data_IF_697851972504
#
_entry.id   IF_697851972504
#
_cell.length_a   1.000
_cell.length_b   1.000
_cell.length_c   1.000
_cell.angle_alpha   90.00
_cell.angle_beta   90.00
_cell.angle_gamma   90.00
#
_symmetry.space_group_name_H-M   'P 1'
#
loop_
_entity.id
_entity.type
_entity.pdbx_description
1 polymer ?
#
# COMPACT_ATOMS: atom_id res chain seq x y z
N UNK A 1 28.56 -13.71 -38.58
CA UNK A 1 27.09 -14.24 -37.92
C UNK A 1 25.90 -12.70 -38.32
N UNK A 2 24.73 -13.04 -39.13
CA UNK A 2 23.78 -12.16 -39.16
C UNK A 2 23.09 -11.80 -37.85
N UNK A 3 23.05 -10.03 -38.29
CA UNK A 3 22.70 -9.47 -37.63
C UNK A 3 21.20 -9.56 -37.31
N UNK A 4 20.48 -10.54 -37.69
CA UNK A 4 18.88 -10.78 -37.43
C UNK A 4 18.83 -11.77 -36.79
N UNK A 5 20.12 -12.81 -36.58
CA UNK A 5 19.83 -13.76 -35.96
C UNK A 5 20.48 -13.76 -34.67
N UNK A 6 21.05 -12.28 -34.36
CA UNK A 6 22.17 -12.22 -32.59
C UNK A 6 20.34 -11.82 -32.26
N UNK A 7 19.77 -10.53 -33.00
CA UNK A 7 18.81 -9.56 -32.44
C UNK A 7 17.65 -10.71 -31.91
N UNK A 8 17.58 -11.42 -32.90
CA UNK A 8 16.08 -12.74 -32.31
C UNK A 8 16.97 -13.40 -31.20
N UNK A 9 18.24 -13.88 -31.08
CA UNK A 9 18.80 -14.92 -29.79
C UNK A 9 18.44 -13.75 -29.07
N UNK A 10 18.71 -12.86 -28.86
CA UNK A 10 18.70 -11.92 -27.97
C UNK A 10 17.42 -11.03 -27.11
N UNK A 11 16.10 -11.20 -27.93
CA UNK A 11 15.00 -11.19 -27.53
C UNK A 11 14.36 -12.30 -27.03
N UNK A 12 14.77 -13.59 -27.87
CA UNK A 12 14.26 -14.90 -26.93
C UNK A 12 15.04 -15.12 -25.79
N UNK A 13 16.60 -14.60 -25.46
CA UNK A 13 17.40 -14.64 -24.24
C UNK A 13 16.43 -13.86 -23.44
N UNK A 14 16.53 -12.69 -23.81
CA UNK A 14 15.56 -11.45 -22.79
C UNK A 14 14.33 -12.03 -22.52
N UNK A 15 13.22 -12.79 -23.11
CA UNK A 15 12.13 -13.15 -22.83
C UNK A 15 11.99 -14.41 -21.74
N UNK A 16 13.33 -15.25 -22.35
CA UNK A 16 13.54 -16.40 -21.49
C UNK A 16 13.88 -15.93 -20.12
N UNK A 17 14.68 -14.76 -19.79
CA UNK A 17 15.39 -14.10 -18.28
C UNK A 17 13.83 -13.63 -17.83
N UNK A 18 13.17 -13.16 -18.49
CA UNK A 18 12.00 -12.63 -17.97
C UNK A 18 10.86 -13.17 -17.27
N UNK A 19 10.56 -14.21 -18.16
CA UNK A 19 9.58 -15.44 -17.81
C UNK A 19 9.92 -16.68 -17.36
N UNK A 20 11.48 -17.07 -17.22
CA UNK A 20 11.85 -18.08 -16.32
C UNK A 20 12.62 -17.99 -14.81
N UNK A 21 12.26 -17.00 -14.42
CA UNK A 21 12.47 -16.61 -12.93
C UNK A 21 11.71 -17.17 -12.00
N UNK A 22 10.66 -17.39 -13.01
CA UNK A 22 9.62 -17.55 -12.43
C UNK A 22 9.27 -18.82 -11.95
N UNK A 23 10.31 -20.05 -12.88
CA UNK A 23 10.03 -21.69 -12.31
C UNK A 23 11.56 -22.09 -12.66
N UNK A 24 12.28 -22.47 -11.21
CA UNK A 24 13.26 -22.79 -10.83
C UNK A 24 13.83 -22.77 -9.74
N UNK A 25 13.10 -22.13 -8.58
CA UNK A 25 13.80 -22.33 -7.12
C UNK A 25 12.42 -22.71 -6.06
N UNK A 26 12.62 -24.19 -6.83
CA UNK A 26 11.80 -25.36 -6.34
C UNK A 26 12.80 -26.40 -5.55
N UNK A 27 13.53 -25.51 -4.44
CA UNK A 27 14.07 -26.88 -3.27
C UNK A 27 15.36 -25.89 -2.87
N UNK A 28 15.53 -25.47 -1.95
CA UNK A 28 16.06 -25.62 -0.75
C UNK A 28 15.21 -25.46 0.48
N UNK A 29 15.58 -26.57 1.40
CA UNK A 29 15.13 -26.58 2.74
C UNK A 29 13.44 -25.91 3.26
N UNK A 30 13.10 -26.69 4.49
CA UNK A 30 11.31 -27.24 4.61
C UNK A 30 11.77 -25.90 5.75
N UNK A 31 11.86 -24.19 5.32
CA UNK A 31 10.85 -23.62 6.13
C UNK A 31 9.81 -22.81 5.74
N UNK A 32 9.23 -22.49 6.91
CA UNK A 32 7.97 -22.32 7.17
C UNK A 32 7.97 -20.99 6.54
N UNK A 33 7.61 -20.58 5.31
CA UNK A 33 7.20 -19.71 4.40
C UNK A 33 5.88 -18.68 4.61
N UNK A 34 5.05 -19.59 5.87
CA UNK A 34 3.83 -18.76 5.72
C UNK A 34 4.31 -16.97 6.58
N UNK A 35 3.01 -16.15 6.25
CA UNK A 35 2.93 -14.80 6.40
C UNK A 35 1.63 -14.83 7.31
N UNK A 36 2.26 -13.84 8.55
CA UNK A 36 0.71 -13.38 9.14
C UNK A 36 1.00 -11.78 8.97
N UNK A 37 -0.36 -11.14 9.00
CA UNK A 37 -0.54 -9.80 9.04
C UNK A 37 -0.72 -9.57 11.19
N UNK A 38 0.26 -8.07 11.29
CA UNK A 38 0.35 -8.14 12.82
C UNK A 38 0.29 -6.63 13.07
N UNK A 39 0.03 -5.80 12.44
CA UNK A 39 -0.33 -4.41 12.90
C UNK A 39 -0.68 -3.81 11.49
N UNK A 40 -1.83 -2.70 11.56
CA UNK A 40 -2.07 -1.61 10.31
C UNK A 40 -0.66 -0.23 10.34
N UNK A 41 -0.92 -0.08 8.91
CA UNK A 41 0.28 1.25 8.98
C UNK A 41 -0.25 2.80 9.31
N UNK A 42 -1.19 2.70 7.89
CA UNK A 42 -2.01 3.92 7.99
C UNK A 42 -3.37 3.40 7.31
N UNK A 43 -4.10 4.98 7.72
CA UNK A 43 -5.44 4.53 6.65
C UNK A 43 -5.35 5.86 5.55
N UNK A 44 -5.72 5.93 4.75
CA UNK A 44 -6.07 7.57 3.85
C UNK A 44 -4.58 7.45 3.01
N UNK A 45 -4.56 8.41 2.14
CA UNK A 45 -2.93 9.06 1.54
C UNK A 45 -3.54 8.56 0.26
N UNK A 46 -4.11 7.94 -0.27
CA UNK A 46 -4.11 8.52 -1.99
C UNK A 46 -4.87 8.84 -2.59
N UNK A 47 -4.79 9.59 -3.26
CA UNK A 47 -6.07 10.22 -4.70
C UNK A 47 -6.34 9.55 -5.89
N UNK A 48 -6.94 9.69 -6.44
CA UNK A 48 -7.36 10.32 -8.00
C UNK A 48 -7.31 11.42 -8.71
N UNK A 49 -6.27 11.81 -9.47
CA UNK A 49 -6.21 13.11 -10.30
C UNK A 49 -6.20 13.01 -11.59
N UNK A 50 -6.76 13.85 -12.02
CA UNK A 50 -7.12 14.07 -13.72
C UNK A 50 -6.54 15.28 -14.72
N UNK A 51 -5.87 14.91 -15.64
CA UNK A 51 -5.26 15.92 -16.74
C UNK A 51 -6.08 17.57 -16.36
N UNK A 52 -5.40 18.74 -16.43
CA UNK A 52 -5.78 20.08 -15.90
C UNK A 52 -6.82 20.19 -17.24
N UNK A 53 -6.67 19.61 -18.62
CA UNK A 53 -7.96 19.59 -19.37
C UNK A 53 -9.43 19.29 -19.00
N UNK A 54 -9.52 18.82 -18.11
CA UNK A 54 -10.86 18.02 -17.06
C UNK A 54 -10.95 18.98 -16.07
N UNK A 55 -12.52 18.91 -15.82
CA UNK A 55 -12.69 19.27 -14.40
C UNK A 55 -13.50 18.21 -13.29
N UNK A 56 -13.40 18.07 -11.92
CA UNK A 56 -13.71 17.05 -11.59
C UNK A 56 -15.18 16.90 -11.55
N UNK A 57 -16.20 18.56 -12.13
CA UNK A 57 -17.76 18.38 -12.31
C UNK A 57 -17.68 17.40 -13.97
N UNK A 58 -16.44 17.08 -14.52
CA UNK A 58 -16.99 16.27 -15.58
C UNK A 58 -17.10 14.79 -15.21
N UNK A 59 -16.28 14.35 -14.21
CA UNK A 59 -16.42 12.80 -13.75
C UNK A 59 -17.34 12.28 -12.45
N UNK A 60 -18.01 13.61 -11.68
CA UNK A 60 -18.14 13.35 -10.17
C UNK A 60 -19.29 14.29 -10.21
N UNK A 61 -20.93 14.50 -9.16
CA UNK A 61 -20.92 15.39 -8.64
C UNK A 61 -20.18 16.03 -7.51
N UNK A 62 -19.94 17.63 -7.75
CA UNK A 62 -19.52 18.10 -7.00
C UNK A 62 -20.55 19.18 -5.85
N UNK A 63 -19.87 19.94 -5.36
CA UNK A 63 -20.38 21.08 -4.55
C UNK A 63 -20.18 22.48 -5.26
N UNK A 64 -20.44 23.95 -4.41
CA UNK A 64 -19.94 25.03 -4.91
C UNK A 64 -18.74 25.16 -5.27
N UNK A 65 -17.79 24.41 -4.18
CA UNK A 65 -16.37 24.21 -3.81
C UNK A 65 -15.29 23.38 -4.84
N UNK A 66 -16.09 22.71 -5.31
CA UNK A 66 -15.57 21.70 -6.32
C UNK A 66 -15.35 20.49 -5.61
N UNK A 67 -15.33 19.99 -4.51
CA UNK A 67 -15.65 19.19 -3.47
C UNK A 67 -16.44 17.77 -3.85
N UNK A 68 -16.31 16.41 -4.24
CA UNK A 68 -17.40 15.54 -4.17
C UNK A 68 -18.68 15.93 -3.48
N UNK A 69 -19.87 15.74 -3.85
CA UNK A 69 -20.76 15.48 -3.10
C UNK A 69 -21.62 14.04 -3.40
N UNK A 70 -21.53 13.85 -2.02
CA UNK A 70 -22.20 12.12 -1.76
C UNK A 70 -23.63 12.36 -1.75
N UNK A 71 -24.56 10.73 -1.90
CA UNK A 71 -25.35 10.70 -2.19
C UNK A 71 -25.82 10.64 -0.58
N UNK A 72 -27.34 10.36 -0.58
CA UNK A 72 -27.88 10.02 0.95
C UNK A 72 -27.29 8.97 1.71
N UNK A 73 -26.80 7.98 0.77
CA UNK A 73 -25.99 6.55 1.47
C UNK A 73 -24.65 6.88 1.98
N UNK A 74 -24.22 8.42 1.16
CA UNK A 74 -22.43 8.39 1.72
C UNK A 74 -22.12 7.95 0.41
N UNK A 75 -22.23 7.26 -1.16
CA UNK A 75 -21.56 6.79 -2.01
C UNK A 75 -21.65 8.41 -2.96
N UNK A 76 -20.12 8.76 -3.90
CA UNK A 76 -19.77 8.73 -4.85
C UNK A 76 -20.82 8.94 -6.24
N UNK A 77 -21.31 10.25 -6.57
CA UNK A 77 -21.87 10.16 -7.43
C UNK A 77 -21.42 10.20 -9.41
N UNK A 78 -21.46 9.06 -9.78
CA UNK A 78 -20.73 9.29 -10.85
C UNK A 78 -21.14 9.82 -12.65
N UNK A 79 -20.18 10.86 -13.45
CA UNK A 79 -20.90 11.13 -14.60
C UNK A 79 -20.57 10.30 -15.37
N UNK A 80 -20.90 8.34 -15.43
CA UNK A 80 -20.02 7.29 -15.88
C UNK A 80 -20.08 7.62 -17.23
N UNK A 81 -20.80 8.03 -18.13
CA UNK A 81 -20.33 8.77 -19.67
C UNK A 81 -19.39 9.33 -19.75
N UNK A 82 -18.87 9.88 -19.06
CA UNK A 82 -17.39 10.88 -19.12
C UNK A 82 -16.34 9.78 -18.95
N UNK A 83 -16.37 8.93 -17.95
CA UNK A 83 -14.92 7.72 -17.31
C UNK A 83 -15.15 6.86 -19.19
N UNK A 84 -16.04 6.27 -19.77
CA UNK A 84 -16.17 5.81 -20.54
C UNK A 84 -14.67 6.29 -21.85
N UNK A 85 -13.80 5.24 -21.89
CA UNK A 85 -12.77 5.38 -23.18
C UNK A 85 -11.63 6.15 -22.53
N UNK A 86 -12.19 6.38 -21.04
CA UNK A 86 -10.83 7.14 -20.71
C UNK A 86 -9.15 5.95 -20.13
N UNK A 87 -8.31 6.80 -20.07
CA UNK A 87 -7.57 5.97 -19.42
C UNK A 87 -6.84 6.44 -18.24
N UNK A 88 -6.75 5.43 -17.15
CA UNK A 88 -5.84 5.86 -16.09
C UNK A 88 -4.48 5.16 -15.84
N UNK A 89 -4.13 5.99 -14.89
CA UNK A 89 -2.65 5.11 -14.39
C UNK A 89 -2.90 4.63 -13.30
N UNK A 90 -2.19 3.66 -13.21
CA UNK A 90 -1.54 2.74 -11.78
C UNK A 90 -0.92 2.63 -11.03
N UNK A 91 -0.12 2.31 -10.19
CA UNK A 91 0.76 2.00 -9.68
C UNK A 91 1.69 0.64 -9.93
N UNK A 92 0.44 -0.39 -10.22
CA UNK A 92 0.90 -1.88 -10.45
C UNK A 92 -0.90 -2.73 -9.91
N UNK A 93 -1.01 -3.59 -10.80
CA UNK A 93 -2.36 -4.22 -10.90
C UNK A 93 -2.80 -4.95 -9.61
N UNK A 94 -1.63 -4.97 -8.88
CA UNK A 94 -1.56 -5.49 -7.34
C UNK A 94 -1.79 -4.32 -6.40
N UNK A 95 -1.52 -3.44 -6.32
CA UNK A 95 -1.50 -2.20 -6.00
C UNK A 95 -2.88 -2.32 -5.63
N UNK A 96 -3.07 -1.15 -4.14
CA UNK A 96 -4.34 -0.79 -3.59
C UNK A 96 -4.85 0.26 -4.03
N UNK A 97 -4.92 1.02 -4.87
CA UNK A 97 -4.65 2.18 -5.80
C UNK A 97 -5.66 1.42 -7.45
N UNK A 98 -4.87 0.32 -8.04
CA UNK A 98 -5.32 -0.05 -8.90
C UNK A 98 -6.54 -1.10 -8.48
N UNK A 99 -7.21 -2.16 -7.07
CA UNK A 99 -7.66 -2.37 -6.94
C UNK A 99 -9.52 -1.76 -6.41
N UNK A 100 -8.79 -0.08 -6.01
CA UNK A 100 -9.67 0.84 -5.74
C UNK A 100 -10.06 1.43 -6.67
N UNK A 101 -9.58 1.80 -7.88
CA UNK A 101 -10.02 2.47 -9.10
C UNK A 101 -11.04 1.21 -9.53
N UNK A 102 -10.33 0.23 -9.91
CA UNK A 102 -11.28 -0.75 -10.86
C UNK A 102 -12.69 -0.95 -9.90
N UNK A 103 -12.59 -0.85 -8.94
CA UNK A 103 -14.07 -1.16 -8.08
C UNK A 103 -15.14 0.12 -8.69
N UNK A 104 -14.35 0.99 -8.31
CA UNK A 104 -15.13 1.93 -8.75
C UNK A 104 -15.93 1.58 -10.12
N UNK A 105 -14.66 1.79 -11.47
CA UNK A 105 -14.97 1.39 -12.33
C UNK A 105 -16.38 0.57 -13.20
N UNK A 106 -15.75 -0.78 -12.44
CA UNK A 106 -16.96 -1.86 -12.51
C UNK A 106 -17.66 -1.44 -11.60
N UNK A 107 -18.39 -0.97 -10.32
CA UNK A 107 -19.44 -0.14 -9.88
C UNK A 107 -20.17 0.81 -10.87
N UNK A 108 -19.62 1.18 -11.91
CA UNK A 108 -20.42 1.85 -12.77
C UNK A 108 -20.86 0.84 -14.15
N UNK A 109 -20.40 -0.32 -14.11
CA UNK A 109 -20.74 -0.90 -14.92
C UNK A 109 -19.75 -0.89 -16.50
N UNK A 110 -18.58 -0.90 -16.18
CA UNK A 110 -17.60 -0.76 -17.30
C UNK A 110 -16.20 -2.25 -17.21
N UNK A 111 -16.23 -2.16 -18.29
CA UNK A 111 -14.70 -3.33 -18.15
C UNK A 111 -13.32 -2.50 -17.80
N UNK A 112 -12.73 -2.70 -16.53
CA UNK A 112 -11.38 -2.53 -16.32
C UNK A 112 -10.44 -3.13 -17.02
N UNK A 113 -9.63 -2.47 -18.22
CA UNK A 113 -8.68 -3.54 -18.64
C UNK A 113 -7.27 -2.86 -18.84
N UNK A 114 -6.13 -3.39 -19.25
CA UNK A 114 -5.02 -2.85 -19.74
C UNK A 114 -5.21 -2.39 -20.93
N UNK A 115 -5.12 -0.99 -21.15
CA UNK A 115 -4.84 -0.23 -22.25
C UNK A 115 -3.51 -0.77 -23.24
N UNK A 116 -4.10 -0.85 -24.17
CA UNK A 116 -3.16 -1.19 -25.68
C UNK A 116 -3.64 -0.17 -26.85
N UNK A 117 -2.26 0.29 -27.55
CA UNK A 117 -1.88 0.99 -28.81
C UNK A 117 -3.21 1.10 -29.68
N UNK A 118 -4.52 1.66 -29.63
CA UNK A 118 -5.36 1.43 -30.77
C UNK A 118 -6.22 0.67 -30.57
N UNK A 119 -6.57 0.54 -29.13
CA UNK A 119 -7.73 0.36 -28.70
C UNK A 119 -9.07 1.11 -28.55
N UNK A 120 -10.25 0.65 -28.56
CA UNK A 120 -11.89 1.55 -29.16
C UNK A 120 -12.13 2.56 -27.52
N UNK A 121 -11.40 3.22 -27.79
CA UNK A 121 -11.93 4.85 -26.99
C UNK A 121 -13.08 5.65 -27.40
N UNK A 122 -13.79 4.95 -28.32
CA UNK A 122 -14.57 5.76 -28.70
C UNK A 122 -16.40 5.59 -27.86
N UNK A 123 -17.37 6.15 -27.61
CA UNK A 123 -18.83 6.25 -26.73
C UNK A 123 -19.13 4.58 -27.67
N UNK A 124 -19.21 3.60 -26.15
CA UNK A 124 -20.03 2.77 -26.40
C UNK A 124 -19.15 1.27 -26.48
N UNK A 125 -18.12 1.36 -26.04
CA UNK A 125 -16.49 0.58 -26.04
C UNK A 125 -16.92 -0.14 -24.35
N UNK A 126 -18.06 0.58 -23.38
CA UNK A 126 -18.24 0.06 -22.13
C UNK A 126 -16.86 -0.19 -21.40
N UNK A 127 -16.04 0.65 -21.70
CA UNK A 127 -14.61 0.11 -20.71
C UNK A 127 -13.91 1.52 -20.40
N UNK A 128 -12.80 1.76 -19.49
CA UNK A 128 -12.18 2.13 -18.97
C UNK A 128 -10.58 1.41 -18.50
N UNK A 129 -10.09 1.84 -19.41
CA UNK A 129 -8.38 1.55 -19.45
C UNK A 129 -7.62 1.86 -18.53
N UNK A 130 -6.39 0.97 -18.18
CA UNK A 130 -5.78 1.37 -17.38
C UNK A 130 -4.07 1.40 -17.31
N UNK A 131 -3.27 2.16 -17.58
CA UNK A 131 -1.56 1.68 -17.55
C UNK A 131 -1.33 1.63 -15.59
N UNK A 132 -0.93 0.22 -15.55
CA UNK A 132 0.12 0.10 -13.92
C UNK A 132 1.58 0.48 -14.16
N UNK A 133 2.20 0.60 -14.37
CA UNK A 133 3.50 1.51 -14.76
C UNK A 133 3.91 3.03 -14.12
N UNK A 134 2.31 3.67 -13.70
CA UNK A 134 2.62 4.96 -13.00
C UNK A 134 2.87 4.87 -11.78
N UNK A 135 4.43 5.11 -11.25
CA UNK A 135 4.55 5.03 -10.04
C UNK A 135 5.28 6.18 -9.24
N UNK A 136 5.39 7.21 -10.05
CA UNK A 136 5.77 8.65 -9.82
C UNK A 136 4.87 9.40 -10.57
N UNK A 137 5.13 11.08 -10.23
CA UNK A 137 4.61 12.07 -10.93
C UNK A 137 5.17 12.22 -12.62
N UNK A 138 6.60 11.86 -12.33
CA UNK A 138 7.35 11.70 -13.80
C UNK A 138 6.70 10.71 -14.05
N UNK A 139 6.27 9.54 -13.80
CA UNK A 139 5.81 8.43 -14.89
C UNK A 139 4.85 8.85 -15.77
N UNK A 140 3.76 9.78 -14.90
CA UNK A 140 2.30 10.06 -15.52
C UNK A 140 2.94 11.22 -16.58
N UNK A 141 3.81 12.59 -15.94
CA UNK A 141 4.09 13.63 -16.61
C UNK A 141 4.78 13.62 -18.21
N UNK A 142 5.19 11.84 -18.37
CA UNK A 142 5.98 11.22 -19.65
C UNK A 142 4.63 10.37 -19.99
N UNK A 143 3.44 10.56 -19.81
CA UNK A 143 2.67 9.49 -20.13
C UNK A 143 1.47 10.31 -21.29
N UNK A 144 1.83 11.14 -21.96
CA UNK A 144 1.23 11.93 -22.59
C UNK A 144 -0.99 11.33 -22.91
N UNK A 145 -0.96 9.87 -23.53
CA UNK A 145 -2.11 9.12 -23.33
C UNK A 145 -2.94 9.20 -22.28
N UNK A 146 -2.54 9.50 -20.91
CA UNK A 146 -3.36 9.13 -19.64
C UNK A 146 -4.63 10.04 -19.59
N UNK A 147 -5.54 10.48 -18.74
CA UNK A 147 -6.41 11.09 -18.69
C UNK A 147 -6.14 11.53 -17.03
N UNK A 148 -5.60 10.51 -16.38
CA UNK A 148 -5.96 10.73 -14.72
C UNK A 148 -5.33 9.42 -14.41
N UNK A 149 -5.25 9.57 -13.44
CA UNK A 149 -4.83 8.21 -12.33
C UNK A 149 -5.27 7.97 -11.03
N UNK A 150 -4.61 7.35 -10.46
CA UNK A 150 -4.58 7.33 -8.94
C UNK A 150 -3.21 6.86 -8.40
N UNK A 151 -2.72 7.50 -7.40
CA UNK A 151 -1.57 7.38 -6.58
C UNK A 151 -1.83 7.51 -4.88
N UNK A 152 -0.50 7.67 -4.55
CA UNK A 152 -0.34 7.30 -3.01
C UNK A 152 0.24 8.13 -2.74
N UNK A 153 0.25 9.16 -1.83
CA UNK A 153 0.67 10.40 -1.11
C UNK A 153 2.92 9.97 -0.97
N UNK A 154 3.39 10.78 -1.24
CA UNK A 154 3.52 12.24 -1.36
C UNK A 154 3.20 12.67 -3.02
N UNK A 155 3.31 11.52 -4.12
CA UNK A 155 3.59 11.89 -5.06
C UNK A 155 2.34 12.28 -6.04
N UNK A 156 0.92 11.72 -5.21
CA UNK A 156 -0.39 12.88 -5.07
C UNK A 156 -0.08 14.61 -5.19
N UNK A 157 -0.02 14.34 -3.98
CA UNK A 157 0.36 16.15 -4.19
C UNK A 157 1.27 16.61 -5.18
N UNK A 158 2.40 16.08 -5.21
CA UNK A 158 3.28 16.35 -6.32
C UNK A 158 2.74 16.88 -7.72
N UNK A 159 1.92 15.34 -7.67
CA UNK A 159 1.04 16.01 -9.27
C UNK A 159 0.47 17.29 -9.48
N UNK A 160 -0.11 17.24 -8.26
CA UNK A 160 -0.94 18.56 -8.21
C UNK A 160 -0.44 20.11 -8.33
N UNK A 161 0.74 19.80 -7.69
CA UNK A 161 1.77 21.19 -7.73
C UNK A 161 2.49 20.80 -9.19
N UNK A 162 2.45 19.78 -9.83
CA UNK A 162 3.54 20.18 -11.20
C UNK A 162 3.03 20.70 -11.68
N UNK A 163 4.17 21.51 -12.40
CA UNK A 163 4.13 22.16 -13.25
C UNK A 163 4.72 21.92 -15.14
N UNK A 164 5.11 20.83 -15.03
CA UNK A 164 5.10 20.17 -16.23
C UNK A 164 4.28 19.60 -16.94
N UNK A 165 3.14 19.11 -16.57
CA UNK A 165 1.64 18.54 -16.80
C UNK A 165 1.10 18.54 -15.62
N UNK A 166 0.39 19.58 -15.74
CA UNK A 166 -0.67 20.19 -14.47
C UNK A 166 -2.14 19.35 -14.70
N UNK A 167 -2.31 18.76 -13.16
CA UNK A 167 -3.12 18.39 -12.37
C UNK A 167 -4.24 18.51 -11.54
N UNK A 168 -5.57 18.38 -12.16
CA UNK A 168 -7.00 18.82 -11.28
C UNK A 168 -6.99 17.57 -9.98
N UNK A 169 -7.14 17.41 -9.12
CA UNK A 169 -7.82 16.78 -7.76
C UNK A 169 -9.34 16.25 -7.99
N UNK A 170 -9.53 14.88 -8.33
CA UNK A 170 -10.82 14.53 -8.98
C UNK A 170 -11.69 13.72 -7.48
N UNK A 171 -10.79 13.09 -6.89
CA UNK A 171 -11.21 12.63 -5.55
C UNK A 171 -10.24 12.20 -4.55
N UNK A 172 -9.79 11.73 -3.31
CA UNK A 172 -9.22 11.11 -2.19
C UNK A 172 -9.69 9.80 -1.59
N UNK A 173 -8.60 9.11 -1.33
CA UNK A 173 -9.45 7.93 -0.75
C UNK A 173 -9.92 8.62 0.67
N UNK A 174 -10.04 9.21 1.44
CA UNK A 174 -10.90 9.97 2.25
C UNK A 174 -12.44 10.17 1.80
N UNK A 175 -12.85 10.51 0.68
CA UNK A 175 -13.97 10.96 -0.15
C UNK A 175 -14.92 10.01 -0.91
N UNK A 176 -14.27 8.39 -1.18
CA UNK A 176 -14.63 7.08 -1.41
C UNK A 176 -14.82 6.29 -0.99
N UNK A 177 -13.47 6.10 0.32
CA UNK A 177 -13.41 4.41 0.37
C UNK A 177 -12.87 5.02 2.30
N UNK A 178 -13.64 5.94 3.19
CA UNK A 178 -13.12 6.31 4.76
C UNK A 178 -12.97 5.54 5.40
N UNK A 179 -11.46 5.14 5.89
CA UNK A 179 -11.30 4.21 7.40
C UNK A 179 -10.53 3.02 6.98
N UNK A 180 -10.55 3.13 5.72
CA UNK A 180 -10.04 1.49 4.18
C UNK A 180 -8.70 1.18 4.95
N UNK A 181 -8.06 -0.07 4.99
CA UNK A 181 -7.00 -0.41 5.21
C UNK A 181 -6.41 -0.42 3.59
N UNK A 182 -4.96 0.82 4.32
CA UNK A 182 -4.16 0.86 3.56
C UNK A 182 -2.83 0.09 3.29
N UNK A 183 -1.78 0.45 4.08
CA UNK A 183 -0.78 -0.41 4.47
C UNK A 183 -0.58 -1.41 5.44
N UNK A 184 -0.25 -2.31 6.07
CA UNK A 184 -0.20 -3.33 6.81
C UNK A 184 1.46 -3.97 6.82
N UNK A 185 1.15 -4.22 8.16
CA UNK A 185 2.80 -4.85 9.15
C UNK A 185 2.55 -6.10 8.53
N UNK A 186 3.17 -7.11 7.44
CA UNK A 186 3.12 -8.15 7.33
C UNK A 186 4.87 -8.69 7.87
N UNK A 187 4.26 -10.24 8.75
CA UNK A 187 5.85 -10.54 9.33
C UNK A 187 5.55 -12.31 8.95
N UNK A 188 7.04 -12.84 8.62
CA UNK A 188 7.19 -14.07 8.57
C UNK A 188 6.78 -15.16 9.63
N UNK A 189 5.87 -15.88 9.97
CA UNK A 189 5.34 -16.69 10.31
C UNK A 189 6.27 -17.55 11.86
N UNK A 190 7.49 -17.97 10.85
CA UNK A 190 8.41 -18.58 11.62
C UNK A 190 9.32 -18.14 12.34
N UNK A 191 9.61 -16.30 11.97
CA UNK A 191 10.60 -15.43 12.93
C UNK A 191 9.37 -14.92 14.06
N UNK A 192 8.05 -14.65 13.98
CA UNK A 192 7.38 -14.30 14.82
C UNK A 192 6.96 -15.38 15.95
N UNK A 193 6.69 -16.58 15.87
CA UNK A 193 6.50 -17.59 16.44
C UNK A 193 8.31 -18.28 16.95
N UNK A 194 9.00 -17.73 16.43
CA UNK A 194 10.34 -18.15 17.29
C UNK A 194 10.82 -17.23 18.03
N UNK A 195 10.55 -15.91 17.92
CA UNK A 195 11.18 -14.65 18.31
C UNK A 195 9.73 -13.69 18.98
N UNK A 196 8.86 -14.31 19.77
CA UNK A 196 7.62 -13.64 19.71
C UNK A 196 7.76 -12.58 21.22
N UNK A 197 8.93 -12.57 21.80
CA UNK A 197 9.52 -11.49 22.89
C UNK A 197 9.80 -9.97 21.72
N UNK A 198 10.51 -10.30 20.59
CA UNK A 198 11.62 -9.19 20.15
C UNK A 198 9.90 -8.89 19.20
N UNK A 199 8.96 -9.82 18.83
CA UNK A 199 7.98 -9.10 17.93
C UNK A 199 7.19 -8.25 18.40
N UNK A 200 6.84 -8.42 19.55
CA UNK A 200 6.02 -7.45 21.00
C UNK A 200 7.08 -6.71 20.90
N UNK A 201 7.96 -6.42 21.45
CA UNK A 201 8.99 -5.50 21.48
C UNK A 201 8.92 -4.27 20.39
N UNK A 202 9.04 -5.16 19.43
CA UNK A 202 9.40 -4.55 17.99
C UNK A 202 7.84 -3.51 17.52
N UNK A 203 6.43 -4.17 17.88
CA UNK A 203 5.36 -3.42 17.77
C UNK A 203 5.16 -2.53 19.02
N UNK A 204 5.69 -2.65 20.19
CA UNK A 204 6.00 -1.52 21.06
C UNK A 204 6.39 -0.42 20.61
N UNK A 205 7.60 -0.52 20.01
CA UNK A 205 8.45 0.89 19.60
C UNK A 205 7.65 1.19 18.11
N UNK A 206 7.28 0.44 17.37
CA UNK A 206 6.29 0.57 16.39
C UNK A 206 4.82 1.95 16.81
N UNK A 207 4.22 1.28 17.92
CA UNK A 207 3.24 2.24 18.60
C UNK A 207 3.44 3.57 18.65
N UNK A 208 5.16 3.35 19.82
CA UNK A 208 5.36 4.35 20.49
C UNK A 208 6.15 5.59 19.10
N UNK A 209 6.93 4.93 17.93
CA UNK A 209 6.79 5.73 17.00
C UNK A 209 5.57 6.35 16.15
N UNK A 210 5.09 5.66 16.10
CA UNK A 210 3.73 6.19 15.51
C UNK A 210 2.35 7.30 16.15
N UNK A 211 2.77 6.94 17.70
CA UNK A 211 2.25 7.75 18.79
C UNK A 211 3.23 8.94 18.59
N UNK A 212 4.65 9.01 18.53
CA UNK A 212 5.22 10.26 18.52
C UNK A 212 4.60 11.36 17.36
N UNK A 213 4.99 10.29 15.94
CA UNK A 213 4.19 11.24 14.36
C UNK A 213 2.51 11.38 15.02
N UNK A 214 2.06 10.49 15.75
CA UNK A 214 0.80 11.55 15.27
C UNK A 214 0.79 12.58 16.46
N UNK A 215 1.53 12.91 17.37
CA UNK A 215 1.81 13.84 18.37
C UNK A 215 2.31 15.30 17.32
N UNK A 216 3.12 14.65 16.90
CA UNK A 216 4.15 15.94 15.83
C UNK A 216 3.25 16.89 15.12
N UNK A 217 1.97 16.08 14.22
CA UNK A 217 0.91 16.17 13.49
C UNK A 217 -0.25 17.76 14.30
N UNK A 218 -0.20 17.33 15.87
CA UNK A 218 -0.75 18.33 16.38
C UNK A 218 -0.91 19.43 16.38
N UNK A 219 0.97 19.87 16.42
CA UNK A 219 1.27 21.36 16.70
C UNK A 219 2.28 21.69 15.47
N UNK A 220 1.75 21.90 14.64
CA UNK A 220 2.72 22.41 12.98
C UNK A 220 3.72 22.90 13.49
N UNK A 221 3.84 24.02 14.68
CA UNK A 221 5.02 25.07 15.08
C UNK A 221 5.76 24.13 15.72
N UNK A 222 5.96 23.34 16.09
CA UNK A 222 6.82 22.73 17.28
C UNK A 222 8.16 22.00 16.38
N UNK A 223 9.30 21.91 17.20
CA UNK A 223 10.56 21.08 16.77
C UNK A 223 10.34 20.04 16.13
N UNK A 224 9.36 19.17 17.22
CA UNK A 224 9.05 17.96 16.46
C UNK A 224 8.12 17.45 15.23
N UNK A 225 7.44 18.64 14.78
CA UNK A 225 6.69 18.74 13.62
C UNK A 225 7.81 19.07 12.41
N UNK A 226 8.93 20.20 12.81
CA UNK A 226 10.13 20.71 11.51
C UNK A 226 10.67 18.93 11.46
N UNK A 227 11.46 18.24 12.35
CA UNK A 227 11.77 16.97 12.18
C UNK A 227 11.19 16.38 11.45
N UNK A 228 9.86 15.98 11.54
CA UNK A 228 9.47 15.37 10.73
C UNK A 228 9.37 15.31 9.29
N UNK A 229 8.82 16.48 8.93
CA UNK A 229 8.82 17.25 7.65
C UNK A 229 10.38 16.78 7.02
N UNK A 230 11.50 17.47 7.99
CA UNK A 230 12.74 17.15 7.37
C UNK A 230 13.19 15.64 7.27
N UNK A 231 12.66 14.82 7.77
CA UNK A 231 12.16 13.57 7.87
C UNK A 231 11.78 12.98 6.57
N UNK A 232 10.68 13.23 6.49
CA UNK A 232 10.35 13.41 5.34
C UNK A 232 10.09 13.32 3.86
N UNK A 233 10.84 14.29 3.62
CA UNK A 233 11.82 15.11 2.56
C UNK A 233 12.71 13.87 2.47
N UNK A 234 13.76 13.74 3.26
CA UNK A 234 15.14 12.95 2.92
C UNK A 234 14.94 11.52 2.57
N UNK A 235 13.30 10.84 3.52
CA UNK A 235 13.16 9.44 3.08
C UNK A 235 12.19 9.60 1.74
N UNK A 236 11.73 10.80 1.52
CA UNK A 236 10.72 10.42 0.10
C UNK A 236 11.52 10.91 -1.41
N UNK A 237 12.47 11.95 -0.87
CA UNK A 237 13.35 12.69 -2.22
C UNK A 237 12.68 13.66 -2.85
N UNK A 238 11.54 14.14 -2.13
CA UNK A 238 10.25 15.22 -2.57
C UNK A 238 10.92 16.46 -1.91
N UNK A 239 12.01 17.36 -2.44
CA UNK A 239 12.21 18.53 -1.69
C UNK A 239 11.62 19.79 -1.50
N UNK A 240 9.79 19.61 -2.22
CA UNK A 240 8.98 20.65 -2.04
C UNK A 240 8.21 20.45 -0.53
N UNK A 241 8.52 21.53 0.44
CA UNK A 241 8.19 21.23 1.67
C UNK A 241 6.84 21.65 1.96
N UNK A 242 6.27 22.25 0.71
CA UNK A 242 4.82 22.32 0.80
C UNK A 242 3.96 21.03 0.13
N UNK A 243 4.53 20.14 -0.50
CA UNK A 243 3.79 18.82 -1.19
C UNK A 243 4.02 18.40 0.16
N UNK A 244 5.32 18.08 1.04
CA UNK A 244 5.67 16.84 1.86
C UNK A 244 4.11 17.65 3.16
N UNK A 245 4.17 18.64 3.31
CA UNK A 245 3.21 19.04 4.69
C UNK A 245 1.99 18.86 4.49
N UNK A 246 1.40 19.22 3.01
CA UNK A 246 0.16 18.66 2.77
C UNK A 246 -0.29 17.02 2.61
N UNK A 247 1.25 16.53 2.10
CA UNK A 247 1.34 14.81 2.34
C UNK A 247 0.67 14.10 3.28
N UNK A 248 1.27 14.66 4.82
CA UNK A 248 1.46 14.17 5.99
C UNK A 248 -0.14 14.83 6.60
N UNK A 249 -0.42 15.74 6.04
CA UNK A 249 -2.38 16.07 6.75
C UNK A 249 -3.35 14.91 5.70
N UNK A 250 -2.87 14.50 5.03
CA UNK A 250 -3.72 13.72 3.93
C UNK A 250 -3.82 12.15 4.76
N UNK A 251 -2.52 11.57 5.46
CA UNK A 251 -2.53 10.11 6.21
C UNK A 251 -2.75 10.30 7.44
N UNK A 252 -3.62 9.33 7.52
CA UNK A 252 -3.52 8.52 9.23
C UNK A 252 -3.30 7.80 9.64
N UNK A 253 -1.97 8.10 9.94
CA UNK A 253 -0.99 6.76 10.87
C UNK A 253 -1.38 5.93 12.14
N UNK A 254 -1.68 4.70 11.80
CA UNK A 254 -2.26 4.02 12.75
C UNK A 254 -1.52 2.40 12.86
N UNK A 255 -1.34 1.85 13.77
CA UNK A 255 -1.05 0.75 14.01
C UNK A 255 -1.93 -0.45 14.20
N UNK A 256 -3.19 -0.09 14.47
CA UNK A 256 -4.05 -0.92 15.07
C UNK A 256 -5.10 -0.23 16.01
N UNK A 257 -6.24 -0.44 16.89
CA UNK A 257 -6.96 -0.73 17.76
C UNK A 257 -7.23 1.12 17.15
N UNK A 258 -8.39 0.64 16.43
CA UNK A 258 -9.30 1.59 16.12
C UNK A 258 -10.46 1.59 16.60
N UNK A 259 -11.07 2.43 18.10
CA UNK A 259 -12.71 2.08 18.65
C UNK A 259 -13.64 2.30 17.61
N UNK A 260 -13.57 3.54 16.79
CA UNK A 260 -14.21 3.83 15.94
C UNK A 260 -14.87 2.31 14.84
N UNK A 261 -13.73 2.15 14.57
CA UNK A 261 -13.77 0.41 13.37
C UNK A 261 -14.11 -0.72 13.99
N UNK A 262 -14.33 -0.43 15.82
CA UNK A 262 -14.91 -1.59 16.65
C UNK A 262 -13.62 -2.80 17.41
N UNK A 263 -12.41 -1.83 17.05
CA UNK A 263 -11.26 -2.56 17.27
C UNK A 263 -11.04 -2.78 18.85
N UNK A 264 -10.58 -3.33 20.02
CA UNK A 264 -10.59 -3.36 21.35
C UNK A 264 -8.97 -3.65 21.63
N UNK A 265 -8.85 -3.58 23.07
CA UNK A 265 -7.31 -3.75 23.44
C UNK A 265 -6.96 -5.29 22.96
N UNK A 266 -8.19 -6.24 23.40
CA UNK A 266 -7.56 -7.81 23.17
C UNK A 266 -7.72 -7.91 21.98
N UNK A 267 -8.26 -7.40 20.96
CA UNK A 267 -8.72 -7.48 19.59
C UNK A 267 -8.50 -6.55 18.69
N UNK A 268 -7.03 -5.87 18.86
CA UNK A 268 -6.57 -4.60 17.61
C UNK A 268 -6.60 -4.72 16.78
N UNK A 269 -7.08 -5.49 15.97
CA UNK A 269 -6.95 -5.94 13.90
C UNK A 269 -8.37 -6.38 13.73
N UNK A 270 -9.45 -6.52 14.68
CA UNK A 270 -10.86 -7.09 14.29
C UNK A 270 -11.43 -6.30 13.33
N UNK A 271 -11.37 -5.22 13.00
CA UNK A 271 -11.40 -4.44 11.48
C UNK A 271 -10.52 -4.95 10.31
N UNK A 272 -9.22 -5.08 10.99
CA UNK A 272 -8.61 -5.69 9.85
C UNK A 272 -8.98 -7.05 9.15
N UNK A 273 -9.19 -7.83 9.95
CA UNK A 273 -10.07 -9.42 9.33
C UNK A 273 -11.67 -8.78 8.68
N UNK A 274 -11.96 -7.96 8.95
CA UNK A 274 -13.05 -7.63 8.13
C UNK A 274 -13.00 -7.24 7.03
N UNK A 275 -11.84 -6.00 6.79
CA UNK A 275 -11.12 -5.30 5.48
C UNK A 275 -10.78 -6.70 4.97
N UNK A 276 -9.74 -7.26 5.34
CA UNK A 276 -9.31 -8.10 4.62
C UNK A 276 -10.13 -9.85 3.99
N UNK A 277 -11.24 -9.99 4.58
CA UNK A 277 -12.26 -10.55 4.03
C UNK A 277 -13.28 -10.08 3.04
N UNK A 278 -13.45 -8.88 3.33
CA UNK A 278 -13.84 -8.36 1.87
C UNK A 278 -12.32 -8.15 0.26
N UNK A 279 -11.80 -7.66 1.05
CA UNK A 279 -10.49 -7.62 0.02
C UNK A 279 -10.29 -8.44 -0.71
N UNK A 280 -10.18 -10.28 -0.28
CA UNK A 280 -9.94 -10.92 -1.28
C UNK A 280 -10.99 -11.45 -1.89
N UNK A 281 -12.16 -11.00 -1.68
CA UNK A 281 -13.42 -11.34 -2.49
C UNK A 281 -13.20 -10.21 -4.36
N UNK A 282 -12.48 -9.42 -3.57
CA UNK A 282 -12.25 -8.34 -4.82
C UNK A 282 -10.41 -8.43 -5.52
N UNK A 283 -9.98 -9.19 -4.84
CA UNK A 283 -8.72 -9.83 -5.56
C UNK A 283 -8.88 -10.85 -6.67
N UNK A 284 -8.21 -10.20 -8.26
CA UNK A 284 -7.66 -11.07 -8.90
C UNK A 284 -6.79 -12.42 -8.51
N UNK A 285 -7.16 -13.27 -7.68
CA UNK A 285 -6.37 -14.19 -7.44
C UNK A 285 -6.58 -15.66 -8.19
N UNK A 286 -5.07 -16.42 -8.08
CA UNK A 286 -4.79 -17.71 -8.89
C UNK A 286 -5.27 -18.33 -8.40
N UNK A 287 -4.81 -18.22 -6.69
CA UNK A 287 -5.38 -19.71 -6.08
C UNK A 287 -6.62 -18.97 -5.59
N UNK A 288 -7.58 -20.38 -4.78
CA UNK A 288 -9.03 -19.93 -4.82
C UNK A 288 -8.30 -20.61 -2.90
N UNK A 289 -9.75 -19.93 -2.01
CA UNK A 289 -9.59 -19.94 -0.63
C UNK A 289 -10.04 -21.42 -0.68
N UNK A 290 -11.24 -21.93 -0.71
CA UNK A 290 -11.50 -23.22 -1.20
C UNK A 290 -10.71 -24.29 -1.44
N UNK A 291 -9.72 -23.85 -2.15
CA UNK A 291 -8.61 -24.64 -2.49
C UNK A 291 -7.94 -24.94 -1.92
N UNK A 292 -7.54 -24.03 -0.59
CA UNK A 292 -6.49 -24.35 0.38
C UNK A 292 -7.27 -24.47 2.10
N UNK A 293 -8.42 -24.99 2.16
CA UNK A 293 -9.56 -25.66 3.17
C UNK A 293 -10.08 -24.19 3.52
N UNK A 294 -10.55 -23.13 3.30
CA UNK A 294 -11.04 -22.20 4.00
C UNK A 294 -12.78 -22.46 3.40
N UNK A 295 -13.76 -22.24 4.42
CA UNK A 295 -14.99 -22.49 3.99
C UNK A 295 -15.92 -21.09 3.65
N UNK A 296 -14.91 -20.09 3.94
CA UNK A 296 -15.15 -18.37 4.19
C UNK A 296 -13.81 -17.81 4.01
N UNK A 297 -13.91 -16.28 3.19
CA UNK A 297 -13.03 -15.64 3.44
C UNK A 297 -13.09 -14.95 4.80
N UNK A 298 -13.59 -14.72 5.80
CA UNK A 298 -13.75 -14.35 7.25
C UNK A 298 -12.67 -15.41 7.89
N UNK A 299 -13.28 -16.82 7.75
CA UNK A 299 -12.31 -17.63 7.85
C UNK A 299 -10.59 -17.99 7.79
N UNK A 300 -10.70 -17.13 6.43
CA UNK A 300 -9.32 -17.10 5.67
C UNK A 300 -8.34 -16.07 6.54
N UNK A 301 -9.39 -14.28 6.89
CA UNK A 301 -8.71 -13.55 7.72
C UNK A 301 -8.29 -13.95 8.97
N UNK A 302 -9.46 -14.77 9.62
CA UNK A 302 -9.14 -15.02 11.36
C UNK A 302 -7.66 -15.26 11.01
N UNK A 303 -7.25 -16.47 10.31
CA UNK A 303 -6.21 -17.35 10.69
C UNK A 303 -4.86 -16.59 10.08
N UNK A 304 -5.24 -15.48 9.02
CA UNK A 304 -3.90 -14.67 8.44
C UNK A 304 -3.44 -13.38 9.34
N UNK A 305 -4.68 -12.71 10.03
CA UNK A 305 -4.39 -11.47 10.86
C UNK A 305 -4.67 -12.30 12.26
N UNK A 306 -2.93 -11.63 12.75
CA UNK A 306 -2.83 -12.40 13.96
C UNK A 306 -2.66 -11.00 15.41
N UNK A 307 -3.82 -11.00 16.07
CA UNK A 307 -3.89 -9.67 16.47
C UNK A 307 -2.78 -10.48 18.30
N UNK A 308 -2.37 -11.29 18.41
CA UNK A 308 -2.04 -11.72 19.88
C UNK A 308 -0.73 -10.78 20.15
N UNK A 309 -0.06 -10.31 19.12
CA UNK A 309 1.36 -9.55 19.05
C UNK A 309 0.93 -8.05 19.46
N UNK A 310 0.04 -7.69 18.60
CA UNK A 310 -0.01 -6.37 18.76
C UNK A 310 -1.30 -6.29 19.91
N UNK A 311 -1.98 -6.85 20.57
CA UNK A 311 -2.43 -6.54 21.92
C UNK A 311 -1.38 -6.81 23.52
N UNK A 312 -0.65 -7.57 22.81
CA UNK A 312 0.27 -7.63 24.24
C UNK A 312 1.43 -6.53 23.96
N UNK A 313 1.94 -5.72 22.60
CA UNK A 313 2.77 -4.81 22.82
C UNK A 313 2.18 -3.35 23.27
N UNK A 314 0.20 -3.42 23.03
CA UNK A 314 -0.20 -2.19 23.73
C UNK A 314 -0.42 -2.09 24.87
N UNK A 315 -0.25 -3.32 25.89
CA UNK A 315 0.39 -3.19 27.41
C UNK A 315 1.65 -3.05 27.63
N UNK A 316 2.57 -3.63 26.71
CA UNK A 316 3.87 -3.73 26.74
C UNK A 316 4.93 -2.83 27.93
N UNK A 317 5.00 -2.82 29.32
CA UNK A 317 5.95 -2.03 30.14
C UNK A 317 7.15 -2.53 29.63
N UNK A 318 7.81 -1.24 28.58
CA UNK A 318 9.72 -1.52 29.28
C UNK A 318 10.18 -1.58 29.93
N UNK A 319 11.41 -2.41 29.66
CA UNK A 319 12.41 -2.93 30.76
C UNK A 319 13.35 -1.65 31.46
N UNK A 320 13.10 -1.56 32.49
CA UNK A 320 14.54 -0.77 33.30
C UNK A 320 15.57 -1.62 33.27
N UNK A 321 15.61 -2.71 33.29
CA UNK A 321 17.15 -3.78 33.00
C UNK A 321 17.96 -3.62 31.79
N UNK A 322 17.19 -3.06 30.84
CA UNK A 322 17.69 -3.62 29.33
C UNK A 322 17.14 -4.26 28.43
N UNK A 323 17.83 -4.78 27.29
CA UNK A 323 17.45 -5.82 26.64
C UNK A 323 18.54 -5.94 25.52
N UNK A 324 18.66 -7.37 25.95
CA UNK A 324 19.54 -8.23 24.95
C UNK A 324 19.29 -7.62 23.41
N UNK A 325 20.08 -6.84 22.63
CA UNK A 325 20.25 -6.91 21.28
C UNK A 325 19.69 -8.09 20.28
N UNK A 326 18.63 -7.53 19.61
CA UNK A 326 18.12 -8.39 17.87
C UNK A 326 18.35 -7.19 16.56
N UNK A 327 18.65 -7.86 15.99
CA UNK A 327 18.78 -7.22 14.67
C UNK A 327 17.00 -7.89 13.77
N UNK A 328 16.48 -7.40 13.34
CA UNK A 328 14.83 -7.44 12.23
C UNK A 328 15.56 -6.90 11.32
N UNK A 329 15.41 -7.40 10.23
CA UNK A 329 15.11 -7.43 8.79
C UNK A 329 14.60 -6.90 8.54
N UNK A 330 13.82 -5.48 7.80
CA UNK A 330 12.30 -5.00 7.61
C UNK A 330 12.55 -4.32 5.90
N UNK A 331 11.65 -4.87 5.24
CA UNK A 331 11.20 -4.00 3.89
C UNK A 331 10.22 -3.26 4.10
N UNK A 332 10.40 -2.30 3.39
CA UNK A 332 9.90 -0.70 3.01
C UNK A 332 9.61 -1.10 1.39
N UNK A 333 8.57 0.22 1.25
CA UNK A 333 8.61 0.92 -0.07
C UNK A 333 9.48 2.21 -0.17
N UNK A 334 10.45 2.35 -1.29
CA UNK A 334 11.01 3.51 -0.97
C UNK A 334 10.24 4.83 -1.29
N UNK A 335 10.30 5.66 -0.66
CA UNK A 335 9.74 6.62 -0.63
C UNK A 335 8.26 6.99 -0.61
N UNK A 336 8.15 6.25 0.61
CA UNK A 336 6.61 5.69 1.08
C UNK A 336 6.76 6.53 1.70
N UNK A 337 5.56 7.68 1.83
CA UNK A 337 5.72 8.76 3.71
C UNK A 337 4.44 7.47 4.04
N UNK A 338 3.65 6.73 3.99
CA UNK A 338 2.90 6.28 4.81
C UNK A 338 3.56 5.28 5.80
N UNK A 339 5.08 5.08 5.59
CA UNK A 339 6.15 4.19 6.43
C UNK A 339 7.07 5.14 6.99
N UNK A 340 6.60 6.18 7.53
CA UNK A 340 7.80 7.56 8.21
C UNK A 340 7.96 7.06 9.34
N UNK A 341 6.79 6.25 9.99
CA UNK A 341 6.96 6.27 11.38
C UNK A 341 8.10 5.15 11.49
N UNK A 342 8.47 3.84 10.65
CA UNK A 342 9.10 3.15 11.20
C UNK A 342 10.89 3.79 10.93
N UNK A 343 11.09 4.20 10.00
CA UNK A 343 12.50 5.40 9.90
C UNK A 343 12.20 6.37 11.30
N UNK A 344 10.98 7.03 11.48
CA UNK A 344 11.42 7.90 12.74
C UNK A 344 11.65 7.24 13.77
N UNK A 345 11.15 6.14 14.00
CA UNK A 345 11.54 5.64 15.08
C UNK A 345 13.26 4.70 15.11
N UNK A 346 13.48 4.56 14.11
CA UNK A 346 14.60 3.82 13.62
C UNK A 346 16.21 5.40 13.88
N UNK A 347 15.77 6.23 13.08
CA UNK A 347 16.07 7.37 13.67
C UNK A 347 16.41 8.27 14.97
N UNK A 348 15.38 8.16 15.93
CA UNK A 348 15.18 8.04 17.09
C UNK A 348 15.85 7.59 18.27
N UNK A 349 16.36 6.52 17.92
CA UNK A 349 16.48 5.32 18.60
C UNK A 349 15.51 4.74 19.26
N UNK A 350 14.49 4.90 19.23
CA UNK A 350 13.47 4.08 19.59
C UNK A 350 13.33 3.01 19.25
N UNK A 351 14.00 2.00 18.42
CA UNK A 351 13.41 0.53 18.74
C UNK A 351 15.07 0.06 18.90
N UNK A 352 16.08 0.86 19.13
CA UNK A 352 17.40 0.58 19.88
C UNK A 352 17.29 0.70 21.60
N UNK A 353 16.11 1.52 21.82
CA UNK A 353 15.75 1.33 23.47
C UNK A 353 14.79 0.40 23.64
N UNK A 354 14.19 -0.49 22.53
CA UNK A 354 13.75 -1.76 23.18
C UNK A 354 14.64 -2.95 22.69
N UNK A 355 15.49 -2.85 22.58
CA UNK A 355 16.59 -3.84 22.26
C UNK A 355 16.74 -4.03 20.80
N UNK A 356 15.73 -2.98 19.76
CA UNK A 356 16.22 -3.81 18.12
C UNK A 356 16.74 -2.92 17.41
N UNK A 357 18.04 -3.75 16.54
CA UNK A 357 18.38 -3.07 15.45
C UNK A 357 17.66 -3.19 14.49
N UNK A 358 17.23 -2.14 13.74
CA UNK A 358 16.80 -2.40 12.47
C UNK A 358 17.76 -2.65 11.05
N UNK A 359 17.30 -3.51 10.48
CA UNK A 359 18.46 -3.20 9.08
C UNK A 359 17.29 -3.25 7.84
N UNK A 360 16.91 -1.74 7.45
CA UNK A 360 15.64 -1.61 6.74
C UNK A 360 16.45 -1.69 5.22
N UNK A 361 15.23 -3.26 4.06
CA UNK A 361 15.71 -2.50 2.84
C UNK A 361 14.26 -1.83 2.44
N UNK A 362 14.55 -1.24 0.88
CA UNK A 362 14.19 -0.74 0.22
C UNK A 362 13.35 -1.63 -1.13
N UNK A 363 12.20 -1.29 -1.38
CA UNK A 363 11.81 -2.24 -2.69
C UNK A 363 10.97 -0.98 -3.10
N UNK A 364 10.98 -1.33 -5.02
CA UNK A 364 10.29 -0.14 -5.20
C UNK A 364 8.58 -0.11 -5.56
N UNK A 365 8.00 -1.05 -5.27
CA UNK A 365 6.74 -0.95 -4.63
C UNK A 365 6.29 -2.12 -3.72
N UNK A 366 5.18 -2.20 -3.52
CA UNK A 366 4.33 -3.36 -2.19
C UNK A 366 4.50 -4.69 -2.92
N UNK A 367 4.86 -5.36 -3.83
CA UNK A 367 4.72 -6.30 -4.32
C UNK A 367 6.55 -6.79 -3.88
N UNK A 368 7.19 -5.58 -4.38
CA UNK A 368 8.73 -6.17 -3.99
C UNK A 368 9.15 -6.62 -2.45
N UNK A 369 8.36 -5.93 -1.53
CA UNK A 369 8.07 -5.79 -0.18
C UNK A 369 8.15 -7.68 0.33
N UNK A 370 6.44 -7.70 -0.53
CA UNK A 370 5.83 -8.69 -0.64
C UNK A 370 6.80 -9.93 -0.26
N UNK A 371 7.54 -10.14 -1.84
CA UNK A 371 8.73 -11.34 -2.45
C UNK A 371 9.94 -11.01 -1.55
N UNK A 372 10.22 -9.92 -1.06
CA UNK A 372 11.17 -10.31 -0.24
C UNK A 372 10.60 -11.15 1.28
N UNK A 373 9.87 -10.83 1.77
CA UNK A 373 9.08 -11.69 2.79
C UNK A 373 9.19 -13.14 2.03
N UNK A 374 8.45 -12.81 1.51
CA UNK A 374 8.22 -14.95 0.41
C UNK A 374 9.79 -15.19 0.47
N UNK A 375 10.52 -15.01 0.45
CA UNK A 375 12.25 -15.31 -0.25
C UNK A 375 12.81 -15.05 0.94
N UNK A 376 12.01 -15.11 2.20
CA UNK A 376 12.79 -14.90 3.60
C UNK A 376 14.35 -13.86 3.42
N UNK A 377 14.18 -12.67 2.79
CA UNK A 377 15.32 -11.78 2.85
C UNK A 377 14.55 -10.47 3.79
N UNK A 378 13.41 -10.40 4.40
CA UNK A 378 12.93 -9.92 5.48
C UNK A 378 12.47 -10.45 6.45
N UNK A 379 12.87 -10.35 7.79
CA UNK A 379 11.30 -10.93 9.01
C UNK A 379 9.97 -9.90 8.66
N UNK A 380 10.08 -8.63 8.81
CA UNK A 380 8.89 -8.02 8.48
C UNK A 380 8.81 -7.11 7.52
N UNK A 381 7.54 -7.02 6.81
CA UNK A 381 7.44 -6.01 5.69
C UNK A 381 6.63 -4.84 5.97
N UNK A 382 6.30 -3.72 5.49
CA UNK A 382 5.48 -2.58 5.54
C UNK A 382 4.98 -2.72 3.99
N UNK A 383 3.91 -2.31 3.84
CA UNK A 383 3.54 -2.98 2.13
C UNK A 383 1.87 -3.05 2.27
N UNK A 384 1.17 -2.69 1.42
CA UNK A 384 -0.35 -2.02 0.82
C UNK A 384 -0.95 -3.86 1.53
N UNK A 385 -2.08 -3.69 1.88
CA UNK A 385 -2.86 -4.76 1.92
C UNK A 385 -3.22 -5.86 0.99
N UNK A 386 -3.57 -5.33 -0.12
CA UNK A 386 -3.77 -6.19 -1.80
C UNK A 386 -2.04 -6.76 -2.18
N UNK A 387 -1.17 -6.10 -1.99
CA UNK A 387 -0.30 -6.57 -2.44
C UNK A 387 0.27 -8.28 -1.73
N UNK A 388 0.12 -8.00 -0.41
CA UNK A 388 0.53 -8.67 0.58
C UNK A 388 -0.29 -10.05 0.44
N UNK A 389 -1.40 -9.35 0.79
CA UNK A 389 -2.72 -10.46 0.79
C UNK A 389 -2.96 -11.31 -0.88
N UNK A 390 -2.64 -10.61 -2.15
CA UNK A 390 -2.12 -11.24 -3.30
C UNK A 390 -0.79 -12.45 -3.17
N UNK A 391 -0.28 -12.33 -2.69
CA UNK A 391 0.94 -12.91 -2.46
C UNK A 391 0.72 -14.21 -1.61
N UNK A 392 0.17 -14.09 -0.86
CA UNK A 392 0.03 -14.89 0.48
C UNK A 392 -1.01 -16.18 -0.20
N UNK A 393 -2.07 -15.59 -0.78
CA UNK A 393 -2.83 -16.67 -0.84
C UNK A 393 -2.67 -17.33 -2.42
N UNK A 394 -2.03 -16.69 -3.20
CA UNK A 394 -1.56 -17.30 -4.49
C UNK A 394 -0.76 -18.13 -4.12
N UNK A 395 0.67 -17.64 -3.56
CA UNK A 395 2.02 -18.63 -2.96
C UNK A 395 1.73 -19.55 -1.85
N UNK A 396 0.63 -19.50 -1.25
CA UNK A 396 -0.28 -20.88 -0.68
C UNK A 396 0.89 -20.76 0.87
N UNK A 397 0.90 -19.36 1.27
CA UNK A 397 1.87 -19.09 2.60
C UNK A 397 1.08 -18.85 3.36
N UNK A 398 -0.19 -19.37 3.62
CA UNK A 398 -1.02 -18.75 4.88
C UNK A 398 -0.70 -19.97 5.87
N UNK A 399 -0.95 -19.13 6.93
CA UNK A 399 -0.42 -20.03 8.30
C UNK A 399 -1.25 -21.01 8.23
N UNK A 400 -0.55 -22.14 8.74
CA UNK A 400 -1.13 -23.51 9.24
C UNK A 400 -2.11 -23.37 10.91
#
# INVERSE_FOLDING_TARGET
MDKKVVLTAAIVVAFLLSSSILVLFYNQDTEDKEINLIARVNTEGSGIYIDAKYEASDFIVVDSEGNPLPDADGNIQYHKEFWEGKIFGTPGSTAIQHVQLRQIVESMGYTFTVYTNGANTSPGCNTVYFNDSITNAAAFENSPQLDGGIIWQPQYQALLESTVRPCNSLMTTADFDPGHTCCVIGASHNFITNNSDVTVRFLAAYIESVNWVNNALQDKSSEDYAYLVDLAIQRTGITDRTVIEASLDSVIYTYGYDENLGDTQERPLASLESSIADLVQNLNLTNRLSNQGFSSPYEFAQRYVNDGYLSQALSYEKSTSGYSMRTVTVAVIAGDIHQIAVHLGDELGIFESYGINLNISSASNGAGVATSLQNGEADVGFVGAPPMTTTVVNGGLIPA
#
